data_IF_265754211702
#
_entry.id   IF_265754211702
#
_cell.length_a   1.000
_cell.length_b   1.000
_cell.length_c   1.000
_cell.angle_alpha   90.00
_cell.angle_beta   90.00
_cell.angle_gamma   90.00
#
_symmetry.space_group_name_H-M   'P 1'
#
loop_
_entity.id
_entity.type
_entity.pdbx_description
1 polymer ?
#
# COMPACT_ATOMS: atom_id res chain seq x y z
N UNK A 1 6.37 -8.68 28.19
CA UNK A 1 5.42 -9.82 27.91
C UNK A 1 5.01 -9.69 26.33
N UNK A 2 5.62 -10.69 25.30
CA UNK A 2 5.30 -10.72 23.81
C UNK A 2 4.83 -12.29 23.80
N UNK A 3 2.99 -12.15 23.73
CA UNK A 3 2.61 -13.09 23.52
C UNK A 3 2.12 -13.64 22.10
N UNK A 4 1.29 -12.47 21.42
CA UNK A 4 0.49 -12.83 20.02
C UNK A 4 1.15 -13.07 18.83
N UNK A 5 3.03 -12.31 18.66
CA UNK A 5 3.50 -12.68 17.39
C UNK A 5 4.11 -14.11 16.98
N UNK A 6 4.68 -14.55 18.32
CA UNK A 6 4.96 -16.17 18.60
C UNK A 6 4.56 -17.04 17.97
N UNK A 7 2.92 -17.00 18.46
CA UNK A 7 2.01 -18.08 17.95
C UNK A 7 1.97 -18.07 16.73
N UNK A 8 1.60 -17.19 16.14
CA UNK A 8 1.42 -17.85 14.17
C UNK A 8 2.51 -17.93 13.46
N UNK A 9 3.68 -17.82 14.26
CA UNK A 9 5.08 -18.39 13.47
C UNK A 9 5.21 -19.56 13.88
N UNK A 10 5.06 -20.78 14.62
CA UNK A 10 4.71 -21.74 14.96
C UNK A 10 4.07 -22.65 14.52
N UNK A 11 2.63 -22.12 13.75
CA UNK A 11 1.78 -22.75 12.99
C UNK A 11 1.97 -22.76 11.48
N UNK A 12 3.33 -22.59 10.99
CA UNK A 12 3.96 -22.62 10.01
C UNK A 12 2.86 -22.14 8.55
N UNK A 13 1.98 -21.24 8.86
CA UNK A 13 1.03 -20.65 8.33
C UNK A 13 1.56 -19.58 7.00
N UNK A 14 2.76 -19.29 6.94
CA UNK A 14 3.48 -18.33 6.11
C UNK A 14 5.30 -19.17 6.06
N UNK A 15 5.50 -19.12 4.99
CA UNK A 15 6.45 -19.49 4.45
C UNK A 15 7.58 -18.09 4.01
N UNK A 16 8.56 -17.61 4.85
CA UNK A 16 9.04 -16.30 4.81
C UNK A 16 10.17 -16.18 3.54
N UNK A 17 10.16 -15.19 2.47
CA UNK A 17 10.79 -15.11 1.39
C UNK A 17 11.88 -14.14 1.90
N UNK A 18 13.22 -13.90 1.30
CA UNK A 18 13.75 -12.71 2.14
C UNK A 18 14.16 -11.64 2.65
N UNK A 19 12.86 -11.02 2.15
CA UNK A 19 12.65 -9.53 2.76
C UNK A 19 11.84 -9.23 4.26
N UNK A 20 11.25 -10.36 4.51
CA UNK A 20 9.91 -10.39 5.40
C UNK A 20 10.77 -9.77 6.37
N UNK A 21 11.67 -9.62 7.30
CA UNK A 21 12.51 -9.05 8.03
C UNK A 21 12.54 -7.52 7.92
N UNK A 22 12.77 -6.73 6.93
CA UNK A 22 12.66 -5.17 6.80
C UNK A 22 10.78 -5.17 6.85
N UNK A 23 9.93 -5.74 6.49
CA UNK A 23 8.77 -5.08 6.56
C UNK A 23 7.62 -5.12 7.86
N UNK A 24 8.21 -6.16 8.93
CA UNK A 24 7.77 -5.69 10.10
C UNK A 24 8.93 -4.96 11.18
N UNK A 25 10.01 -4.67 10.40
CA UNK A 25 10.90 -3.26 11.69
C UNK A 25 10.41 -1.84 11.55
N UNK A 26 9.10 -1.91 10.76
CA UNK A 26 8.27 -0.46 11.25
C UNK A 26 7.27 -0.53 12.73
N UNK A 27 7.28 -1.88 13.21
CA UNK A 27 6.27 -2.23 14.22
C UNK A 27 7.29 -2.62 15.59
N UNK A 28 9.08 -2.66 14.96
CA UNK A 28 9.59 -3.10 16.34
C UNK A 28 10.69 -2.47 16.77
N UNK A 29 10.89 -0.81 16.01
CA UNK A 29 11.54 0.15 16.12
C UNK A 29 12.92 -0.20 15.80
N UNK A 30 13.38 -1.26 15.07
CA UNK A 30 14.78 -1.30 13.89
C UNK A 30 14.80 -0.29 13.40
N UNK A 31 15.38 0.76 13.16
CA UNK A 31 16.12 1.98 12.41
C UNK A 31 16.42 1.62 11.05
N UNK A 32 15.90 1.25 9.84
CA UNK A 32 16.48 0.96 8.89
C UNK A 32 16.45 2.25 8.03
N UNK A 33 17.64 2.68 7.12
CA UNK A 33 16.92 3.96 5.89
C UNK A 33 16.69 3.84 4.99
N UNK A 34 15.58 4.31 4.84
CA UNK A 34 13.94 4.44 4.07
C UNK A 34 14.26 3.92 2.67
N UNK A 35 15.24 4.27 2.05
CA UNK A 35 15.81 3.62 0.66
C UNK A 35 17.50 2.77 1.06
N UNK A 36 17.30 1.84 0.34
CA UNK A 36 19.03 1.15 0.55
C UNK A 36 19.70 1.28 -0.94
N UNK A 37 18.86 1.15 -1.94
CA UNK A 37 19.21 1.41 -3.55
C UNK A 37 17.61 1.52 -4.05
N UNK A 38 17.88 3.07 -4.42
CA UNK A 38 16.93 4.23 -4.72
C UNK A 38 16.39 3.58 -6.54
N UNK A 39 16.95 2.65 -7.08
CA UNK A 39 17.13 2.27 -8.46
C UNK A 39 15.99 1.08 -8.92
N UNK A 40 16.07 -0.06 -7.88
CA UNK A 40 15.87 -0.98 -7.63
C UNK A 40 14.26 -0.59 -7.24
N UNK A 41 14.27 0.30 -6.36
CA UNK A 41 12.87 0.76 -5.80
C UNK A 41 12.19 1.39 -5.96
N UNK A 42 12.75 2.54 -7.00
CA UNK A 42 11.89 3.23 -7.95
C UNK A 42 10.88 2.33 -9.03
N UNK A 43 11.81 1.57 -9.88
CA UNK A 43 11.20 0.33 -10.22
C UNK A 43 9.93 -0.47 -10.05
N UNK A 44 9.95 -0.92 -8.55
CA UNK A 44 9.55 -1.18 -7.84
C UNK A 44 8.06 -0.72 -7.69
N UNK A 45 8.36 0.66 -6.74
CA UNK A 45 7.47 1.73 -6.61
C UNK A 45 6.15 1.94 -7.98
N UNK A 46 7.45 2.07 -9.29
CA UNK A 46 6.09 2.23 -10.40
C UNK A 46 5.22 1.02 -10.93
N UNK A 47 5.61 -0.21 -10.73
CA UNK A 47 5.00 -1.37 -10.33
C UNK A 47 3.45 -1.58 -9.80
N UNK A 48 4.11 -1.35 -8.51
CA UNK A 48 3.37 -0.67 -7.22
C UNK A 48 1.96 -0.13 -7.66
N UNK A 49 2.35 1.22 -7.91
CA UNK A 49 1.73 2.59 -8.39
C UNK A 49 1.03 2.57 -9.47
N UNK A 50 1.27 1.09 -10.49
CA UNK A 50 0.94 1.37 -12.08
C UNK A 50 0.83 2.41 -12.82
N UNK A 51 2.12 3.53 -12.41
CA UNK A 51 2.96 4.82 -12.90
C UNK A 51 3.61 4.21 -13.80
N UNK A 52 4.06 4.80 -15.05
CA UNK A 52 5.01 3.98 -16.19
C UNK A 52 5.68 5.85 -16.43
N UNK A 53 7.20 5.89 -15.72
CA UNK A 53 7.88 6.90 -15.99
C UNK A 53 9.06 7.14 -17.18
N UNK A 54 9.31 7.93 -17.79
CA UNK A 54 10.43 7.57 -18.89
C UNK A 54 11.18 8.97 -18.56
N UNK A 55 12.44 8.55 -19.62
CA UNK A 55 13.32 9.65 -19.86
C UNK A 55 13.48 10.91 -18.51
N UNK A 56 13.71 11.95 -19.18
CA UNK A 56 14.07 13.29 -18.27
C UNK A 56 13.19 13.29 -16.99
N UNK A 57 11.49 12.78 -16.87
CA UNK A 57 10.30 12.95 -15.94
C UNK A 57 10.83 11.57 -15.12
N UNK A 58 11.88 10.66 -15.33
CA UNK A 58 12.11 9.91 -14.13
C UNK A 58 13.50 10.08 -13.51
N UNK A 59 14.08 10.96 -13.62
CA UNK A 59 15.34 11.62 -13.20
C UNK A 59 15.20 12.98 -12.41
N UNK A 60 14.03 13.64 -12.48
CA UNK A 60 13.53 14.96 -11.76
C UNK A 60 12.55 13.87 -10.91
N UNK A 61 11.56 13.11 -11.23
CA UNK A 61 11.08 12.71 -10.14
C UNK A 61 12.28 12.01 -9.09
N UNK A 62 13.03 11.08 -9.41
CA UNK A 62 14.31 10.27 -8.68
C UNK A 62 14.41 11.65 -7.68
N UNK A 63 15.37 12.99 -8.08
CA UNK A 63 15.72 13.91 -7.13
C UNK A 63 14.59 14.43 -6.17
N UNK A 64 13.39 14.24 -6.72
CA UNK A 64 12.00 14.84 -5.58
C UNK A 64 12.27 13.59 -4.67
N UNK A 65 12.17 12.93 -4.92
CA UNK A 65 11.67 11.54 -3.97
C UNK A 65 12.56 12.19 -3.39
N UNK A 66 13.93 11.58 -3.32
CA UNK A 66 15.00 11.18 -2.42
C UNK A 66 15.03 12.69 -1.65
N UNK A 67 14.87 14.02 -2.27
CA UNK A 67 15.00 14.70 -1.22
C UNK A 67 13.81 15.11 -0.15
N UNK A 68 12.45 14.37 -0.60
CA UNK A 68 11.45 14.44 0.44
C UNK A 68 12.03 13.82 1.32
N UNK A 69 12.20 12.63 1.08
CA UNK A 69 13.03 11.23 1.84
C UNK A 69 13.79 11.14 2.99
N UNK A 70 14.81 12.17 2.64
CA UNK A 70 15.69 13.04 3.45
C UNK A 70 15.39 13.88 4.69
N UNK A 71 14.21 14.90 4.07
CA UNK A 71 13.60 15.56 5.01
C UNK A 71 12.74 14.45 5.98
N UNK A 72 11.69 13.52 5.41
CA UNK A 72 11.43 12.95 6.69
C UNK A 72 12.27 11.95 7.45
N UNK A 73 13.40 11.49 6.98
CA UNK A 73 14.17 11.11 7.88
C UNK A 73 14.78 11.55 9.38
N UNK A 74 14.47 12.78 9.26
CA UNK A 74 14.81 13.77 10.58
C UNK A 74 13.67 13.30 11.73
N UNK A 75 12.29 12.74 11.51
CA UNK A 75 11.67 12.17 12.20
C UNK A 75 12.19 10.99 12.75
N UNK A 76 13.06 10.25 12.34
CA UNK A 76 13.84 9.38 13.32
C UNK A 76 14.59 9.61 14.75
N UNK A 77 15.23 11.30 14.37
CA UNK A 77 15.76 12.06 15.75
C UNK A 77 15.03 12.05 16.84
N UNK A 78 13.44 11.49 17.08
CA UNK A 78 12.84 11.71 17.58
C UNK A 78 12.50 9.92 18.57
N UNK A 79 12.37 10.09 19.78
CA UNK A 79 12.11 8.68 20.84
C UNK A 79 10.50 8.35 20.59
N UNK A 80 10.04 7.09 19.66
CA UNK A 80 8.53 7.24 19.80
C UNK A 80 8.42 5.58 20.75
N UNK A 81 9.24 5.50 21.42
CA UNK A 81 9.24 3.67 21.48
C UNK A 81 7.96 3.51 22.62
N UNK A 82 7.74 4.91 23.48
CA UNK A 82 6.76 4.97 24.53
C UNK A 82 5.12 5.50 24.14
N UNK A 83 5.05 6.08 22.97
CA UNK A 83 3.83 6.49 21.93
C UNK A 83 3.43 5.59 21.56
N UNK A 84 1.96 5.91 21.71
CA UNK A 84 1.06 4.55 21.06
C UNK A 84 0.39 5.55 19.45
N UNK A 85 0.51 5.11 18.41
CA UNK A 85 0.60 5.56 17.13
C UNK A 85 -0.92 5.85 17.15
N UNK A 86 -1.12 7.05 16.44
CA UNK A 86 -2.50 8.22 16.20
C UNK A 86 -3.47 7.50 15.09
N UNK A 87 -4.04 6.89 14.74
CA UNK A 87 -4.87 6.00 13.98
C UNK A 87 -6.05 6.65 13.95
N UNK A 88 -6.87 7.34 14.93
CA UNK A 88 -8.13 8.27 14.71
C UNK A 88 -7.91 9.55 15.06
N UNK A 89 -8.44 11.00 14.71
CA UNK A 89 -7.92 12.03 15.73
C UNK A 89 -9.28 11.93 16.97
N UNK A 90 -10.60 11.31 16.44
CA UNK A 90 -11.47 11.49 17.38
C UNK A 90 -11.31 10.35 18.11
N UNK A 91 -11.64 10.62 19.75
CA UNK A 91 -11.62 9.50 20.83
C UNK A 91 -12.67 9.10 20.82
N UNK A 92 -13.08 7.83 20.83
CA UNK A 92 -14.20 6.90 21.40
C UNK A 92 -15.22 6.41 20.34
N UNK A 93 -15.34 7.18 18.97
CA UNK A 93 -16.13 6.47 18.55
C UNK A 93 -15.75 5.18 17.73
N UNK A 94 -17.09 4.37 18.43
CA UNK A 94 -17.07 3.10 17.53
C UNK A 94 -17.17 3.07 16.12
N UNK A 95 -16.79 2.19 15.41
CA UNK A 95 -16.89 2.79 13.74
C UNK A 95 -18.29 1.83 13.18
N UNK A 96 -19.48 2.90 12.71
CA UNK A 96 -20.38 2.73 12.55
C UNK A 96 -20.79 1.42 11.61
N UNK A 97 -21.51 0.97 12.23
CA UNK A 97 -22.43 -0.36 11.59
C UNK A 97 -23.55 0.05 10.77
N UNK A 98 -23.08 -0.47 9.93
CA UNK A 98 -24.27 -0.26 8.79
C UNK A 98 -25.58 -1.50 8.92
N UNK A 99 -26.59 -0.85 8.88
CA UNK A 99 -27.91 -1.99 9.14
C UNK A 99 -27.49 -2.95 7.85
N UNK A 100 -28.29 -3.92 7.86
CA UNK A 100 -28.08 -5.09 6.75
C UNK A 100 -29.59 -4.96 5.48
N UNK A 101 -29.72 -4.02 5.47
CA UNK A 101 -31.23 -3.46 4.63
C UNK A 101 -30.58 -3.16 3.29
N UNK A 102 -31.22 -3.76 2.39
CA UNK A 102 -31.50 -3.08 0.75
C UNK A 102 -31.35 -1.71 0.47
N UNK A 103 -30.33 -1.08 0.16
CA UNK A 103 -30.72 0.21 -0.73
C UNK A 103 -31.11 0.78 -2.26
N UNK A 104 -31.58 1.30 -2.25
CA UNK A 104 -31.81 1.65 -4.16
C UNK A 104 -30.44 2.03 -4.50
N UNK A 105 -30.33 1.13 -5.66
CA UNK A 105 -29.32 0.73 -6.40
C UNK A 105 -29.01 2.09 -7.82
N UNK A 106 -28.18 2.42 -8.10
CA UNK A 106 -27.57 3.23 -9.43
C UNK A 106 -28.44 2.56 -10.48
N UNK A 107 -29.09 3.41 -11.31
CA UNK A 107 -29.54 2.57 -12.77
C UNK A 107 -28.38 2.19 -13.96
N UNK A 108 -28.56 0.89 -14.06
CA UNK A 108 -26.98 0.52 -14.99
C UNK A 108 -27.04 0.87 -16.03
N UNK A 109 -27.85 1.92 -16.82
CA UNK A 109 -27.86 2.64 -17.86
C UNK A 109 -26.86 4.21 -18.12
N UNK A 110 -27.57 4.38 -16.46
CA UNK A 110 -26.45 5.66 -16.10
C UNK A 110 -25.32 5.33 -15.74
N UNK A 111 -25.15 4.02 -14.81
CA UNK A 111 -23.34 3.56 -14.32
C UNK A 111 -22.54 3.47 -15.80
N UNK A 112 -23.28 2.71 -16.76
CA UNK A 112 -22.62 2.68 -17.98
C UNK A 112 -22.12 3.72 -19.18
N UNK A 113 -22.81 4.71 -19.21
CA UNK A 113 -22.45 6.12 -19.75
C UNK A 113 -21.14 6.67 -19.23
N UNK A 114 -20.65 6.25 -17.67
CA UNK A 114 -19.52 6.71 -17.38
C UNK A 114 -18.52 5.65 -17.81
N UNK A 115 -18.31 4.84 -18.01
CA UNK A 115 -17.35 3.94 -18.50
C UNK A 115 -16.91 4.14 -19.82
N UNK A 116 -15.33 4.37 -20.11
CA UNK A 116 -14.71 4.52 -21.61
C UNK A 116 -15.17 3.50 -22.42
N UNK A 117 -14.76 2.00 -21.83
CA UNK A 117 -15.04 1.05 -23.22
C UNK A 117 -15.99 0.14 -22.06
N UNK A 118 -16.93 -0.91 -23.66
CA UNK A 118 -18.05 -2.23 -22.47
C UNK A 118 -18.60 -2.36 -23.91
N UNK A 119 -18.62 -3.86 -23.37
CA UNK A 119 -19.51 -4.81 -24.67
C UNK A 119 -20.63 -4.83 -23.72
N UNK A 120 -21.99 -4.41 -24.06
CA UNK A 120 -23.66 -4.74 -23.76
C UNK A 120 -23.73 -4.40 -22.71
N UNK A 121 -23.99 -5.24 -21.64
CA UNK A 121 -24.21 -4.82 -20.28
C UNK A 121 -22.69 -5.01 -19.30
N UNK A 122 -21.88 -5.00 -19.84
CA UNK A 122 -20.26 -5.35 -19.09
C UNK A 122 -19.07 -4.64 -19.36
N UNK A 123 -17.98 -4.25 -18.49
CA UNK A 123 -17.35 -2.99 -18.66
C UNK A 123 -16.02 -4.21 -19.38
N UNK A 124 -15.53 -3.65 -20.13
CA UNK A 124 -14.67 -3.95 -21.16
C UNK A 124 -13.33 -3.78 -20.77
N UNK A 125 -12.17 -4.91 -20.38
CA UNK A 125 -10.87 -4.55 -19.67
C UNK A 125 -10.10 -5.61 -19.97
N UNK A 126 -9.00 -5.51 -20.36
CA UNK A 126 -7.73 -6.77 -20.88
C UNK A 126 -8.14 -8.21 -19.87
N UNK A 127 -7.86 -9.49 -20.29
CA UNK A 127 -7.46 -10.13 -19.92
C UNK A 127 -6.23 -10.45 -19.16
N UNK A 128 -6.96 -11.05 -18.06
CA UNK A 128 -6.11 -11.33 -16.60
C UNK A 128 -5.18 -11.92 -16.96
N UNK A 129 -5.02 -13.12 -17.62
CA UNK A 129 -4.17 -14.19 -18.04
C UNK A 129 -3.82 -14.13 -19.12
N UNK A 130 -2.50 -13.70 -19.60
CA UNK A 130 -1.72 -13.96 -20.76
C UNK A 130 -1.77 -15.73 -20.52
N UNK A 131 -2.80 -16.33 -22.14
CA UNK A 131 -2.45 -17.54 -22.44
C UNK A 131 -0.78 -17.65 -22.88
N UNK A 132 -0.08 -18.60 -22.17
CA UNK A 132 1.10 -19.03 -22.70
C UNK A 132 0.84 -20.13 -23.31
N UNK A 133 0.55 -20.62 -24.61
CA UNK A 133 0.16 -21.47 -25.20
C UNK A 133 1.41 -21.58 -26.20
#
# INVERSE_FOLDING_TARGET
>A
MTPFALHWYNIGIFQGGPDEKARWNVFYGQRTPLLKNVEEELKSLEALCKITVRGEEREKLYSNLTRVLQYVEKLQELDTRHVKPLVLVHEGSSAPLRSDEPLDVMDRATFLKMIPDRIGTMVKVPPVMKDEL
#
